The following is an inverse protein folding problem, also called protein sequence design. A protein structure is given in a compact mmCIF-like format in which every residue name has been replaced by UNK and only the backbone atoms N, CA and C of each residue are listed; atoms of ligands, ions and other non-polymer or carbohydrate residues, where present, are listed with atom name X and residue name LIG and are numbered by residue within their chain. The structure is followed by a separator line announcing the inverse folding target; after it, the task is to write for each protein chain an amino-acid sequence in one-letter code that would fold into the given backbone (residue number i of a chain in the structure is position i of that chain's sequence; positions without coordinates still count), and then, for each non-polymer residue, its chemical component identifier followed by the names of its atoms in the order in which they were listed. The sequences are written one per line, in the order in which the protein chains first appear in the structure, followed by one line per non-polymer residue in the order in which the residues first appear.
data_IF_472130070753
#
_entry.id   IF_472130070753
#
_cell.length_a   1.000
_cell.length_b   1.000
_cell.length_c   1.000
_cell.angle_alpha   90.00
_cell.angle_beta   90.00
_cell.angle_gamma   90.00
#
_symmetry.space_group_name_H-M   'P 1'
#
loop_
_entity.id
_entity.type
_entity.pdbx_description
1 polymer ?
#
# COMPACT_ATOMS: atom_id res chain seq x y z
N UNK A 1 -3.74 -23.44 5.10
CA UNK A 1 -3.60 -21.88 4.43
C UNK A 1 -3.09 -22.20 2.99
N UNK A 2 -3.85 -21.77 2.35
CA UNK A 2 -3.21 -21.78 0.78
C UNK A 2 -2.32 -20.80 0.21
N UNK A 3 -1.29 -21.00 -0.60
CA UNK A 3 -0.05 -19.99 -0.89
C UNK A 3 -0.64 -18.83 -1.24
N UNK A 4 -1.60 -18.06 -2.11
CA UNK A 4 -2.22 -17.27 -1.87
C UNK A 4 -2.51 -16.09 -0.72
N UNK A 5 -3.00 -16.92 0.47
CA UNK A 5 -2.88 -16.22 1.72
C UNK A 5 -1.63 -16.14 2.19
N UNK A 6 -0.61 -16.96 2.06
CA UNK A 6 0.60 -16.90 2.43
C UNK A 6 1.11 -15.68 1.61
N UNK A 7 1.28 -15.41 0.67
CA UNK A 7 1.13 -14.46 0.03
C UNK A 7 1.04 -13.18 0.44
N UNK A 8 -0.11 -12.52 0.15
CA UNK A 8 -0.99 -11.83 0.84
C UNK A 8 -0.87 -11.18 1.91
N UNK A 9 -0.38 -12.61 2.95
CA UNK A 9 0.63 -11.96 4.93
C UNK A 9 1.45 -11.39 4.29
N UNK A 10 2.17 -11.96 3.47
CA UNK A 10 4.00 -11.86 3.60
C UNK A 10 3.92 -10.52 2.78
N UNK A 11 3.14 -9.89 2.13
CA UNK A 11 3.28 -9.04 1.62
C UNK A 11 2.49 -7.58 2.43
N UNK A 12 1.41 -7.99 3.33
CA UNK A 12 0.89 -7.00 4.32
C UNK A 12 2.10 -6.76 5.53
N UNK A 13 2.66 -7.71 5.70
CA UNK A 13 3.95 -8.18 7.00
C UNK A 13 4.99 -7.66 6.82
N UNK A 14 5.74 -7.48 5.18
CA UNK A 14 6.74 -6.92 4.95
C UNK A 14 6.65 -5.59 4.95
N UNK A 15 5.29 -5.09 4.36
CA UNK A 15 5.07 -3.36 4.14
C UNK A 15 5.05 -2.94 5.53
N UNK A 16 4.39 -3.55 6.40
CA UNK A 16 4.13 -2.76 7.95
C UNK A 16 5.66 -2.64 8.41
N UNK A 17 6.15 -3.83 8.37
CA UNK A 17 7.38 -3.63 8.82
C UNK A 17 8.39 -3.09 8.57
N UNK A 18 8.30 -2.70 7.13
CA UNK A 18 9.64 -1.53 6.40
C UNK A 18 8.96 -0.19 6.61
N UNK A 19 7.91 -0.25 6.93
CA UNK A 19 7.21 1.18 7.08
C UNK A 19 6.70 1.65 8.65
N UNK A 20 7.57 0.60 9.27
CA UNK A 20 7.91 1.12 11.03
C UNK A 20 6.29 1.34 11.85
N UNK A 21 5.33 0.06 10.69
CA UNK A 21 3.83 0.22 11.56
C UNK A 21 3.11 1.74 11.61
N UNK A 22 3.76 2.45 10.59
CA UNK A 22 3.31 3.76 10.78
C UNK A 22 2.98 3.99 9.04
N UNK A 23 1.23 4.74 9.03
CA UNK A 23 0.94 5.48 7.63
C UNK A 23 1.88 6.26 7.19
N UNK A 24 2.45 5.84 6.36
CA UNK A 24 3.27 6.88 5.86
C UNK A 24 2.71 8.25 5.28
N UNK A 25 1.81 8.33 5.08
CA UNK A 25 1.34 9.50 4.52
C UNK A 25 1.04 10.33 5.49
N UNK A 26 -0.09 10.11 6.55
CA UNK A 26 0.31 11.22 7.87
C UNK A 26 0.67 11.02 8.82
N UNK A 27 1.77 9.81 9.10
CA UNK A 27 2.09 9.48 9.84
C UNK A 27 1.93 8.92 11.41
N UNK A 28 0.40 8.21 11.55
CA UNK A 28 -0.38 8.19 12.33
C UNK A 28 0.24 6.30 12.89
N UNK A 29 0.83 6.16 14.43
CA UNK A 29 0.88 5.21 14.60
C UNK A 29 2.44 5.25 15.42
N UNK A 30 2.96 4.44 15.60
CA UNK A 30 3.65 2.73 15.51
C UNK A 30 2.08 2.02 16.14
N UNK A 31 1.52 1.21 15.72
CA UNK A 31 0.42 0.34 16.16
C UNK A 31 1.62 -1.24 15.91
N UNK A 32 1.97 -1.76 16.57
CA UNK A 32 2.42 -3.54 16.85
C UNK A 32 1.55 -4.47 16.80
N UNK A 33 0.00 -3.92 18.03
CA UNK A 33 -0.90 -5.07 17.36
C UNK A 33 -1.56 -4.91 16.44
N UNK A 34 -2.45 -5.89 15.75
CA UNK A 34 -3.13 -6.19 15.01
C UNK A 34 -3.41 -5.25 14.16
N UNK A 35 -1.82 -4.39 13.57
CA UNK A 35 -1.79 -3.46 12.63
C UNK A 35 -2.83 -3.66 11.55
N UNK A 36 -3.40 -4.77 11.00
CA UNK A 36 -3.83 -4.45 10.17
C UNK A 36 -5.63 -4.21 10.30
N UNK A 37 -5.70 -4.05 11.86
CA UNK A 37 -7.35 -3.19 11.96
C UNK A 37 -7.65 -1.81 11.76
N UNK A 38 -6.16 -1.21 11.32
CA UNK A 38 -6.29 0.66 11.22
C UNK A 38 -5.45 0.49 9.82
N UNK A 39 -4.66 -0.23 9.74
CA UNK A 39 -4.09 0.10 8.36
C UNK A 39 -4.38 -0.71 7.13
N UNK A 40 -3.89 -0.17 6.09
CA UNK A 40 -4.31 -1.49 4.85
C UNK A 40 -2.40 -1.04 4.12
N UNK A 41 -2.15 -2.61 3.34
CA UNK A 41 -0.83 -2.24 2.61
C UNK A 41 -1.66 -1.93 1.55
N UNK A 42 -1.25 -1.28 0.63
CA UNK A 42 -1.71 -0.47 -0.36
C UNK A 42 -0.95 -0.82 -1.69
N UNK A 43 -1.02 -1.36 -2.95
CA UNK A 43 -0.51 -1.68 -3.80
C UNK A 43 -0.61 -0.38 -4.74
N UNK A 44 0.51 0.56 -4.28
CA UNK A 44 1.10 1.58 -5.08
C UNK A 44 0.61 1.10 -6.96
N UNK A 45 1.47 0.34 -7.86
CA UNK A 45 0.65 0.05 -8.83
C UNK A 45 -0.45 -1.38 -8.68
N UNK A 46 -1.59 -1.09 -9.36
CA UNK A 46 -3.00 -1.53 -9.31
C UNK A 46 -2.46 -3.30 -9.50
N UNK A 47 -2.53 -4.08 -8.83
CA UNK A 47 -2.24 -5.69 -9.04
C UNK A 47 -2.49 -6.16 -10.14
N UNK A 48 -3.30 -5.69 -10.74
CA UNK A 48 -3.97 -6.24 -12.25
C UNK A 48 -2.49 -5.92 -13.08
N UNK A 49 -1.97 -4.66 -13.07
CA UNK A 49 -1.07 -4.06 -14.02
C UNK A 49 0.08 -4.57 -13.87
N UNK A 50 0.45 -5.31 -13.00
CA UNK A 50 1.67 -6.14 -12.11
C UNK A 50 2.29 -7.11 -11.85
N UNK A 51 3.48 -7.75 -12.65
CA UNK A 51 3.60 -8.91 -12.67
C UNK A 51 3.50 -9.60 -11.53
N UNK A 52 2.94 -11.15 -11.87
CA UNK A 52 2.35 -12.02 -10.20
C UNK A 52 1.80 -11.02 -9.22
N UNK A 53 0.92 -9.76 -9.70
CA UNK A 53 -0.17 -9.38 -8.85
C UNK A 53 0.52 -8.10 -8.31
N UNK A 54 1.61 -7.96 -8.41
CA UNK A 54 2.63 -7.18 -7.08
C UNK A 54 2.50 -7.02 -6.12
N UNK A 55 2.76 -8.27 -5.46
CA UNK A 55 2.56 -8.54 -4.11
C UNK A 55 4.02 -8.51 -3.39
N UNK A 56 4.92 -7.79 -3.46
CA UNK A 56 6.08 -7.50 -2.85
C UNK A 56 5.86 -6.38 -2.03
N UNK A 57 6.79 -6.15 -0.96
CA UNK A 57 6.79 -4.58 -0.36
C UNK A 57 7.43 -3.30 -1.03
N UNK A 58 8.23 -3.67 -2.20
CA UNK A 58 8.44 -2.86 -3.19
C UNK A 58 7.16 -2.21 -3.74
N UNK A 59 6.06 -2.65 -3.72
CA UNK A 59 5.04 -2.28 -4.63
C UNK A 59 3.76 -2.05 -3.06
N UNK A 60 4.19 -1.90 -1.95
CA UNK A 60 3.36 -1.52 -0.79
C UNK A 60 3.58 -0.78 -0.26
N UNK A 61 2.36 -0.03 0.65
CA UNK A 61 2.68 1.43 1.35
C UNK A 61 1.53 1.36 2.21
N UNK A 62 2.24 1.42 3.37
CA UNK A 62 1.48 1.37 4.77
C UNK A 62 0.32 2.83 4.38
N UNK A 63 -0.76 2.49 4.53
CA UNK A 63 -1.76 4.02 4.80
C UNK A 63 -2.57 3.36 5.65
N UNK A 64 -3.43 4.59 6.25
CA UNK A 64 -4.63 4.42 7.26
C UNK A 64 -5.96 4.26 6.54
N UNK A 65 -6.58 2.87 7.45
CA UNK A 65 -7.81 2.30 6.79
C UNK A 65 -9.07 3.35 7.02
N UNK A 66 -9.06 4.08 7.91
CA UNK A 66 -9.84 4.97 8.30
C UNK A 66 -9.22 6.53 8.75
N UNK A 67 -10.30 7.58 8.43
CA UNK A 67 -10.26 8.76 8.71
C UNK A 67 -10.00 9.23 10.54
N UNK A 68 -10.04 10.21 10.83
CA UNK A 68 -10.18 10.71 12.19
C UNK A 68 -11.44 10.23 13.01
N UNK A 69 -12.18 10.22 11.95
CA UNK A 69 -14.24 9.73 12.88
C UNK A 69 -14.31 8.60 12.82
N UNK A 70 -13.43 7.37 12.27
CA UNK A 70 -13.41 6.14 12.24
C UNK A 70 -14.50 5.57 10.99
N UNK A 71 -14.08 6.35 9.80
CA UNK A 71 -15.18 6.09 8.46
C UNK A 71 -13.90 5.88 7.55
N UNK A 72 -14.20 5.23 6.31
CA UNK A 72 -13.26 4.77 5.44
C UNK A 72 -13.07 5.75 4.66
N UNK A 73 -14.19 6.14 4.23
CA UNK A 73 -14.58 7.57 3.22
C UNK A 73 -13.02 9.04 3.78
N UNK A 74 -12.23 9.29 3.32
CA UNK A 74 -11.29 10.45 3.59
C UNK A 74 -10.10 9.71 4.17
N UNK A 75 -10.04 8.47 4.50
CA UNK A 75 -8.91 8.25 4.94
C UNK A 75 -7.76 8.02 3.82
N UNK A 76 -6.34 7.67 4.47
CA UNK A 76 -5.53 7.87 3.35
C UNK A 76 -5.44 6.62 2.37
N UNK A 77 -5.91 6.06 2.89
CA UNK A 77 -6.27 4.54 1.89
C UNK A 77 -6.90 4.83 0.96
N UNK A 78 -8.07 4.80 1.33
CA UNK A 78 -9.18 5.78 0.11
C UNK A 78 -8.29 7.02 -1.01
N UNK A 79 -7.96 7.92 -0.21
CA UNK A 79 -7.46 8.79 -0.70
C UNK A 79 -6.69 8.28 -2.01
N UNK A 80 -5.46 7.30 -1.91
CA UNK A 80 -4.42 7.09 -2.40
C UNK A 80 -5.42 5.61 -3.88
N UNK A 81 -6.24 5.21 -3.59
CA UNK A 81 -7.37 4.29 -4.16
C UNK A 81 -8.10 5.06 -5.48
N UNK A 82 -8.26 6.24 -5.42
CA UNK A 82 -8.87 7.50 -6.02
C UNK A 82 -8.30 7.17 -7.57
N UNK A 83 -6.98 6.81 -7.86
CA UNK A 83 -5.79 6.91 -8.63
C UNK A 83 -6.11 5.53 -9.56
N UNK A 84 -6.65 4.23 -8.74
CA UNK A 84 -6.81 3.03 -9.29
C UNK A 84 -8.37 3.36 -9.63
N UNK A 85 -9.10 3.43 -8.86
CA UNK A 85 -10.45 3.73 -9.13
C UNK A 85 -11.19 4.74 -10.51
N UNK A 86 -10.62 5.91 -10.83
CA UNK A 86 -10.63 6.43 -12.51
C UNK A 86 -9.62 5.79 -12.79
N UNK A 87 -9.22 4.66 -12.79
CA UNK A 87 -7.70 4.24 -13.93
C UNK A 87 -7.02 5.79 -14.36
N UNK A 88 -6.68 6.12 -13.29
CA UNK A 88 -5.62 7.40 -13.04
C UNK A 88 -5.99 8.84 -13.66
N UNK A 89 -7.22 8.88 -13.77
CA UNK A 89 -7.45 10.10 -14.87
C UNK A 89 -7.45 10.94 -13.30
N UNK A 90 -7.93 10.65 -12.21
CA UNK A 90 -7.81 11.84 -11.04
C UNK A 90 -6.92 10.93 -9.91
N UNK A 91 -6.37 11.78 -9.21
CA UNK A 91 -5.92 11.61 -7.59
C UNK A 91 -5.63 12.74 -6.63
N UNK A 92 -5.63 12.58 -5.53
CA UNK A 92 -5.11 13.80 -4.74
C UNK A 92 -3.81 14.01 -4.35
N UNK A 93 -3.48 15.32 -4.12
CA UNK A 93 -2.19 15.66 -3.86
C UNK A 93 -1.74 15.30 -3.28
N UNK A 94 -0.18 14.82 -3.52
CA UNK A 94 0.76 13.62 -2.65
C UNK A 94 0.66 11.96 -3.07
N UNK A 95 -0.95 11.68 -3.81
CA UNK A 95 -1.27 10.65 -3.60
C UNK A 95 -0.75 9.36 -5.05
N UNK A 96 -0.53 10.38 -6.29
CA UNK A 96 -0.21 9.71 -7.13
C UNK A 96 1.12 8.76 -7.05
N UNK A 97 0.95 7.42 -7.81
CA UNK A 97 2.11 6.49 -7.67
C UNK A 97 3.23 6.96 -7.06
N UNK A 98 3.69 7.70 -8.06
CA UNK A 98 4.99 8.42 -8.11
C UNK A 98 5.31 9.05 -6.79
N UNK A 99 4.33 9.68 -6.04
CA UNK A 99 4.79 9.87 -5.19
C UNK A 99 4.69 9.56 -3.81
N UNK A 100 3.92 8.23 -3.90
CA UNK A 100 4.05 7.15 -3.22
C UNK A 100 5.47 6.10 -3.12
N UNK A 101 5.84 6.00 -4.30
CA UNK A 101 7.04 5.47 -4.48
C UNK A 101 8.39 5.63 -3.85
N UNK A 102 8.26 7.29 -4.02
CA UNK A 102 9.11 8.11 -2.77
C UNK A 102 9.44 7.87 -1.82
N UNK A 103 8.02 8.19 -1.18
CA UNK A 103 7.81 7.93 0.41
C UNK A 103 8.87 6.63 0.46
N UNK A 104 8.79 5.44 0.25
CA UNK A 104 9.18 4.08 0.23
C UNK A 104 10.25 3.74 -0.12
N UNK A 105 11.10 4.92 -0.70
CA UNK A 105 12.57 4.61 -1.63
C UNK A 105 12.29 3.39 -2.80
N UNK A 106 11.12 3.45 -3.27
CA UNK A 106 11.10 2.38 -4.74
C UNK A 106 10.44 3.11 -5.89
N UNK A 107 10.06 2.49 -6.38
CA UNK A 107 9.81 3.05 -8.44
C UNK A 107 8.92 1.66 -8.84
N UNK A 108 8.13 2.51 -9.77
CA UNK A 108 7.34 1.45 -10.72
C UNK A 108 8.36 -0.02 -11.05
N UNK A 109 9.56 0.61 -12.06
CA UNK A 109 10.70 -0.50 -12.31
C UNK A 109 11.50 -1.37 -11.17
N UNK A 110 11.57 -0.84 -10.02
CA UNK A 110 12.09 -1.65 -9.10
C UNK A 110 11.13 -2.97 -8.49
N UNK A 111 9.73 -1.97 -8.23
CA UNK A 111 8.60 -2.98 -7.81
C UNK A 111 8.02 -4.08 -9.24
N UNK A 112 8.41 -3.77 -10.50
CA UNK A 112 8.58 -4.84 -11.50
C UNK A 112 9.30 -5.56 -11.26
N UNK A 113 10.10 -5.48 -11.11
CA UNK A 113 11.38 -6.44 -11.34
C UNK A 113 11.08 -7.66 -9.76
N UNK A 114 11.04 -6.73 -8.71
CA UNK A 114 10.56 -7.77 -7.68
C UNK A 114 9.33 -9.01 -7.62
N UNK A 115 8.70 -8.16 -8.45
CA UNK A 115 7.40 -8.98 -8.91
C UNK A 115 7.18 -10.27 -9.62
N UNK A 116 8.29 -10.15 -10.70
CA UNK A 116 8.56 -11.05 -11.59
C UNK A 116 9.58 -12.01 -10.56
N UNK A 117 9.88 -12.21 -9.58
CA UNK A 117 10.59 -13.03 -9.14
C UNK A 117 9.20 -13.70 -7.93
N UNK A 118 7.94 -13.71 -7.89
CA UNK A 118 7.19 -14.44 -7.23
C UNK A 118 6.54 -15.59 -7.46
#
# INVERSE_FOLDING_TARGET
MSLKDKIRRNFRDSVFDRDGYCCKHCGNGPVYEMPESIFDAHHVTDRKEMPNGGYVKENGITLCKYNQDGLEEGSCHMKAEKFHITEGKEWEPGMHPDDLYKLIGSSKEVAIKASEKL
#
